data_IF_038095755577
#
_entry.id   IF_038095755577
#
_cell.length_a   1.000
_cell.length_b   1.000
_cell.length_c   1.000
_cell.angle_alpha   90.00
_cell.angle_beta   90.00
_cell.angle_gamma   90.00
#
_symmetry.space_group_name_H-M   'P 1'
#
loop_
_entity.id
_entity.type
_entity.pdbx_description
1 polymer ?
#
# COMPACT_ATOMS: atom_id res chain seq x y z
N UNK A 1 -8.52 1.85 19.04
CA UNK A 1 -7.65 2.69 18.34
C UNK A 1 -7.58 1.67 17.09
N UNK A 2 -6.89 0.33 17.84
CA UNK A 2 -6.61 -0.52 16.76
C UNK A 2 -7.77 -0.60 15.19
N UNK A 3 -9.06 -0.38 15.81
CA UNK A 3 -10.33 0.00 14.16
C UNK A 3 -10.29 1.11 13.80
N UNK A 4 -9.96 2.41 13.95
CA UNK A 4 -9.99 3.92 13.23
C UNK A 4 -8.59 3.89 13.02
N UNK A 5 -7.20 3.74 13.37
CA UNK A 5 -6.08 4.08 12.26
C UNK A 5 -6.18 2.90 11.23
N UNK A 6 -6.93 1.53 11.62
CA UNK A 6 -7.01 0.52 10.12
C UNK A 6 -8.50 1.29 9.44
N UNK A 7 -9.10 1.73 10.01
CA UNK A 7 -10.18 2.00 8.88
C UNK A 7 -9.96 3.64 8.23
N UNK A 8 -8.94 4.25 8.52
CA UNK A 8 -8.30 5.46 8.14
C UNK A 8 -7.26 5.10 6.73
N UNK A 9 -6.30 3.95 7.57
CA UNK A 9 -5.07 3.10 6.28
C UNK A 9 -5.89 2.03 5.75
N UNK A 10 -7.03 1.22 5.98
CA UNK A 10 -7.95 0.82 5.37
C UNK A 10 -8.45 1.63 4.14
N UNK A 11 -8.84 3.01 4.46
CA UNK A 11 -9.79 3.93 3.69
C UNK A 11 -8.66 4.12 2.66
N UNK A 12 -7.87 4.39 2.71
CA UNK A 12 -6.28 4.96 1.61
C UNK A 12 -5.94 4.09 1.42
N UNK A 13 -5.35 2.47 1.92
CA UNK A 13 -4.51 1.57 0.86
C UNK A 13 -5.43 1.02 0.10
N UNK A 14 -6.31 1.51 -0.29
CA UNK A 14 -7.64 0.85 -1.11
C UNK A 14 -6.92 2.08 -2.68
N UNK A 15 -6.34 2.66 -2.63
CA UNK A 15 -5.64 3.32 -3.71
C UNK A 15 -4.74 2.65 -4.57
N UNK A 16 -4.16 1.53 -3.58
CA UNK A 16 -3.39 0.32 -3.58
C UNK A 16 -5.03 -0.97 -4.10
N UNK A 17 -5.88 -0.93 -3.13
CA UNK A 17 -6.73 -1.87 -2.55
C UNK A 17 -7.95 -1.90 -2.91
N UNK A 18 -8.58 -0.62 -3.72
CA UNK A 18 -10.11 -0.58 -3.91
C UNK A 18 -11.51 -0.81 -2.78
N UNK A 19 -11.45 0.08 -1.96
CA UNK A 19 -13.06 0.18 -1.05
C UNK A 19 -13.52 -0.48 -0.76
N UNK A 20 -13.15 -0.76 0.77
CA UNK A 20 -13.59 -1.86 1.62
C UNK A 20 -14.77 -1.17 2.26
N UNK A 21 -16.54 -1.20 2.01
CA UNK A 21 -17.43 -1.94 2.56
C UNK A 21 -17.79 -0.51 3.68
N UNK A 22 -18.93 -0.17 3.39
CA UNK A 22 -20.03 0.66 4.02
C UNK A 22 -20.87 -0.04 4.06
N UNK A 23 -20.85 -1.37 4.85
CA UNK A 23 -22.00 -2.08 5.67
C UNK A 23 -21.45 -2.60 6.85
N UNK A 24 -21.49 -1.85 8.14
CA UNK A 24 -21.58 -2.43 9.64
C UNK A 24 -21.52 -0.95 10.22
N UNK A 25 -22.32 -0.50 10.16
CA UNK A 25 -23.10 -0.01 11.00
C UNK A 25 -24.65 0.07 10.55
N UNK A 26 -25.07 -0.40 10.19
CA UNK A 26 -26.82 -0.38 10.09
C UNK A 26 -27.62 -1.72 11.22
N UNK A 27 -27.42 -1.56 12.53
CA UNK A 27 -28.23 -2.05 13.15
C UNK A 27 -29.43 -2.17 13.64
N UNK A 28 -30.53 -2.39 13.50
CA UNK A 28 -32.13 -2.50 13.90
C UNK A 28 -33.06 -2.10 13.49
N UNK A 29 -33.76 -2.67 12.77
CA UNK A 29 -35.11 -2.90 12.18
C UNK A 29 -35.91 -2.97 10.90
N UNK A 30 -36.02 -4.12 10.24
CA UNK A 30 -37.32 -4.77 10.37
C UNK A 30 -37.55 -6.28 10.33
N UNK A 31 -37.53 -7.30 10.19
CA UNK A 31 -38.64 -8.40 10.43
C UNK A 31 -38.36 -9.05 9.02
N UNK A 32 -38.51 -10.60 8.92
CA UNK A 32 -39.19 -11.75 8.32
C UNK A 32 -38.80 -11.55 6.56
N UNK A 33 -37.85 -13.14 6.93
CA UNK A 33 -38.35 -14.07 5.71
C UNK A 33 -38.03 -15.84 5.69
N UNK A 34 -38.71 -16.86 6.51
CA UNK A 34 -38.13 -17.74 6.91
C UNK A 34 -38.23 -18.45 5.42
N UNK A 35 -37.38 -19.70 5.22
CA UNK A 35 -37.22 -20.28 4.59
C UNK A 35 -36.14 -21.53 5.37
N UNK A 36 -37.12 -22.80 5.04
CA UNK A 36 -36.80 -23.86 5.81
C UNK A 36 -36.49 -24.60 5.15
N UNK A 37 -34.68 -25.34 4.84
CA UNK A 37 -34.46 -26.90 4.61
C UNK A 37 -33.88 -27.48 5.70
N UNK A 38 -34.39 -28.79 5.38
CA UNK A 38 -33.93 -30.16 6.02
C UNK A 38 -32.39 -30.45 5.97
N UNK A 39 -31.94 -30.82 7.30
CA UNK A 39 -30.93 -31.49 7.19
C UNK A 39 -30.92 -32.80 7.43
N UNK A 40 -30.40 -33.70 6.63
CA UNK A 40 -30.33 -35.20 7.35
C UNK A 40 -29.44 -35.79 8.22
N UNK A 41 -29.15 -36.71 9.48
CA UNK A 41 -28.58 -37.17 10.03
C UNK A 41 -27.50 -37.68 9.67
N UNK A 42 -26.62 -36.91 11.30
CA UNK A 42 -25.99 -38.14 11.90
C UNK A 42 -24.63 -38.74 11.02
N UNK A 43 -23.11 -38.69 11.09
CA UNK A 43 -22.23 -39.66 11.12
C UNK A 43 -21.13 -39.90 12.10
N UNK A 44 -20.37 -40.64 12.66
CA UNK A 44 -19.80 -41.21 13.86
C UNK A 44 -18.74 -40.73 13.92
N UNK A 45 -17.58 -40.65 14.40
CA UNK A 45 -16.39 -39.89 14.47
C UNK A 45 -15.19 -40.73 14.03
N UNK A 46 -14.63 -39.33 12.77
CA UNK A 46 -13.50 -39.97 12.23
C UNK A 46 -12.00 -39.33 12.69
N UNK A 47 -11.01 -40.17 13.31
CA UNK A 47 -9.82 -39.37 13.78
C UNK A 47 -9.05 -38.86 12.73
N UNK A 48 -8.58 -37.84 12.62
CA UNK A 48 -7.95 -36.94 11.98
C UNK A 48 -6.57 -37.80 11.49
N UNK A 49 -6.66 -38.43 10.65
CA UNK A 49 -4.66 -38.46 9.51
C UNK A 49 -5.13 -37.35 8.64
N UNK A 50 -4.01 -36.56 8.64
CA UNK A 50 -3.87 -35.61 7.40
C UNK A 50 -3.63 -36.19 6.03
N UNK A 51 -5.14 -35.66 5.45
CA UNK A 51 -5.00 -35.93 3.73
C UNK A 51 -5.47 -34.48 3.57
N UNK A 52 -5.09 -33.55 3.33
CA UNK A 52 -6.00 -32.58 2.06
C UNK A 52 -5.86 -32.99 1.00
N UNK A 53 -6.67 -32.60 0.05
CA UNK A 53 -7.27 -33.17 -1.23
C UNK A 53 -7.48 -31.88 -1.90
N UNK A 54 -6.93 -31.27 -2.77
CA UNK A 54 -7.49 -30.77 -3.78
C UNK A 54 -6.53 -30.37 -5.21
N UNK A 55 -7.18 -30.58 -6.35
CA UNK A 55 -6.56 -31.24 -7.56
C UNK A 55 -6.13 -29.75 -8.12
N UNK A 56 -4.56 -29.56 -7.79
CA UNK A 56 -3.54 -29.26 -8.52
C UNK A 56 -2.47 -29.40 -8.00
N UNK A 57 -1.54 -30.26 -8.49
CA UNK A 57 -0.06 -30.71 -7.76
C UNK A 57 0.18 -30.20 -6.30
N UNK A 58 -0.59 -30.89 -5.49
CA UNK A 58 0.04 -30.72 -3.93
C UNK A 58 1.39 -31.15 -3.85
N UNK A 59 2.27 -30.71 -3.90
CA UNK A 59 3.47 -29.93 -3.20
C UNK A 59 2.88 -30.34 -2.00
N UNK A 60 3.29 -31.48 -1.06
CA UNK A 60 3.61 -30.92 0.66
C UNK A 60 4.11 -29.93 1.03
N UNK A 61 3.41 -29.66 2.72
CA UNK A 61 3.76 -28.04 2.85
C UNK A 61 5.55 -28.62 3.43
N UNK A 62 5.75 -30.03 3.88
CA UNK A 62 7.31 -30.13 4.40
C UNK A 62 8.25 -30.02 3.32
N UNK A 63 7.49 -30.24 1.65
CA UNK A 63 8.51 -30.25 0.72
C UNK A 63 8.89 -28.80 0.17
N UNK A 64 7.87 -27.83 0.16
CA UNK A 64 7.85 -26.24 -0.07
C UNK A 64 8.59 -26.10 1.09
N UNK A 65 8.91 -26.37 2.18
CA UNK A 65 9.56 -25.52 3.43
C UNK A 65 11.09 -26.27 3.38
N UNK A 66 11.34 -27.54 2.78
CA UNK A 66 12.04 -28.28 2.51
C UNK A 66 13.32 -27.62 1.32
N UNK A 67 12.43 -27.05 0.17
CA UNK A 67 12.71 -26.19 -0.68
C UNK A 67 13.15 -24.70 -0.57
N UNK A 68 12.97 -24.14 0.34
CA UNK A 68 12.63 -22.88 0.58
C UNK A 68 11.72 -21.77 -0.41
N UNK A 69 10.76 -22.46 -0.47
CA UNK A 69 9.93 -21.93 -2.19
C UNK A 69 8.86 -20.79 -1.28
N UNK A 70 9.31 -19.67 -0.34
CA UNK A 70 8.56 -18.57 -0.30
C UNK A 70 7.30 -17.96 -1.20
N UNK A 71 7.59 -18.35 -2.35
CA UNK A 71 6.53 -17.67 -3.33
C UNK A 71 5.44 -19.27 -3.41
N UNK A 72 5.75 -20.62 -3.58
CA UNK A 72 4.66 -21.24 -3.20
C UNK A 72 3.71 -21.10 -1.51
N UNK A 73 4.48 -20.41 -0.66
CA UNK A 73 3.72 -19.78 0.28
C UNK A 73 2.56 -18.87 0.07
N UNK A 74 3.41 -17.79 -0.79
CA UNK A 74 2.68 -16.81 -1.26
C UNK A 74 1.88 -16.80 -1.68
N UNK A 75 1.89 -17.88 -2.60
CA UNK A 75 0.61 -18.37 -3.58
C UNK A 75 -1.04 -19.25 -2.57
N UNK A 76 -0.53 -19.88 -1.52
CA UNK A 76 -0.99 -20.23 -0.79
C UNK A 76 -1.99 -19.01 -0.04
N UNK A 77 -1.49 -17.83 0.87
CA UNK A 77 -1.76 -17.39 1.36
C UNK A 77 -2.66 -16.42 0.80
N UNK A 78 -2.27 -16.16 -0.48
CA UNK A 78 -3.44 -15.08 -1.42
C UNK A 78 -4.16 -16.10 -1.73
N UNK A 79 -4.12 -17.67 -1.82
CA UNK A 79 -6.17 -18.34 -1.71
C UNK A 79 -6.78 -18.39 -0.61
N UNK A 80 -5.82 -18.97 0.95
CA UNK A 80 -6.23 -18.92 1.48
C UNK A 80 -5.38 -18.11 3.00
N UNK A 81 -6.00 -17.30 3.50
CA UNK A 81 -5.02 -16.75 4.30
C UNK A 81 -4.82 -17.45 5.69
N UNK A 82 -6.28 -17.76 6.20
CA UNK A 82 -6.16 -18.60 7.70
C UNK A 82 -5.15 -20.21 7.12
N UNK A 83 -4.52 -20.06 6.16
CA UNK A 83 -3.36 -21.23 5.83
C UNK A 83 -2.39 -20.89 6.87
N UNK A 84 -1.81 -19.76 7.17
CA UNK A 84 -0.99 -19.10 8.08
C UNK A 84 -0.78 -19.00 9.28
N UNK A 85 -2.76 -19.01 9.98
CA UNK A 85 -3.04 -19.49 11.38
C UNK A 85 -2.57 -20.85 11.85
N UNK A 86 -2.63 -21.67 11.31
CA UNK A 86 -2.63 -23.24 11.42
C UNK A 86 -1.66 -23.42 12.69
N UNK A 87 -2.26 -24.03 13.19
CA UNK A 87 -0.78 -24.85 14.29
C UNK A 87 -0.86 -26.79 14.10
N UNK A 88 0.18 -27.06 14.43
CA UNK A 88 0.01 -28.66 14.48
C UNK A 88 -0.63 -29.68 15.56
N UNK A 89 -0.32 -30.34 16.24
CA UNK A 89 -0.71 -31.21 17.15
C UNK A 89 0.15 -30.69 18.81
N UNK A 90 1.49 -30.13 18.10
CA UNK A 90 2.09 -29.72 19.42
C UNK A 90 1.94 -28.08 19.50
N UNK A 91 1.16 -27.94 18.97
CA UNK A 91 0.66 -26.49 19.00
C UNK A 91 2.29 -25.56 18.15
N UNK A 92 3.33 -25.96 17.29
CA UNK A 92 4.12 -25.29 16.50
C UNK A 92 3.16 -24.67 15.72
N UNK A 93 3.74 -22.97 15.21
CA UNK A 93 2.71 -22.02 14.15
C UNK A 93 3.55 -22.47 13.11
N UNK A 94 3.12 -22.60 11.67
CA UNK A 94 4.27 -22.32 10.97
C UNK A 94 5.76 -21.93 10.76
N UNK A 95 5.86 -20.53 11.96
CA UNK A 95 7.19 -20.18 12.10
C UNK A 95 7.87 -21.21 12.83
N UNK A 96 7.60 -22.43 13.72
CA UNK A 96 7.93 -22.76 14.37
C UNK A 96 8.50 -24.53 13.45
N UNK A 97 7.66 -24.55 12.68
CA UNK A 97 7.82 -25.52 11.50
C UNK A 97 9.25 -24.97 10.37
N UNK A 98 8.98 -23.70 9.83
CA UNK A 98 10.12 -23.60 9.08
C UNK A 98 11.59 -23.07 9.86
N UNK A 99 11.53 -23.11 10.97
CA UNK A 99 12.95 -23.14 11.58
C UNK A 99 13.29 -24.28 11.88
N UNK A 100 12.49 -25.36 12.24
CA UNK A 100 13.06 -26.67 12.37
C UNK A 100 13.50 -27.18 11.29
N UNK A 101 13.04 -26.86 9.91
CA UNK A 101 13.63 -26.99 8.31
C UNK A 101 14.68 -25.69 7.49
N UNK A 102 14.94 -24.89 8.82
CA UNK A 102 15.97 -23.65 8.15
C UNK A 102 15.55 -23.22 6.70
N UNK A 103 14.78 -23.35 6.77
CA UNK A 103 13.88 -22.18 5.63
C UNK A 103 13.91 -20.60 5.42
N UNK A 104 15.34 -20.62 5.37
CA UNK A 104 14.63 -18.66 5.60
C UNK A 104 14.06 -18.13 5.38
N UNK A 105 13.72 -17.86 3.78
CA UNK A 105 13.11 -17.10 2.85
C UNK A 105 11.34 -17.49 3.52
N UNK A 106 10.58 -18.72 3.69
CA UNK A 106 9.72 -18.92 4.22
C UNK A 106 9.43 -18.43 5.73
N UNK A 107 10.29 -18.18 6.04
CA UNK A 107 10.50 -17.81 7.51
C UNK A 107 10.42 -16.22 7.59
N UNK A 108 10.76 -15.15 6.64
CA UNK A 108 10.65 -14.10 6.45
C UNK A 108 10.01 -13.67 5.76
N UNK A 109 9.02 -14.65 5.08
CA UNK A 109 7.80 -14.11 4.32
C UNK A 109 6.20 -14.02 5.59
N UNK A 110 6.80 -15.71 6.04
CA UNK A 110 5.68 -15.80 7.14
C UNK A 110 5.03 -14.65 8.09
N UNK A 111 6.85 -14.25 8.79
CA UNK A 111 6.55 -13.10 9.36
C UNK A 111 6.40 -11.84 9.01
N UNK A 112 6.18 -11.34 7.78
CA UNK A 112 5.32 -10.83 7.13
C UNK A 112 4.31 -10.68 7.02
N UNK A 113 3.61 -11.62 6.35
CA UNK A 113 2.46 -11.80 6.09
C UNK A 113 1.29 -11.64 6.74
N UNK A 114 2.07 -12.28 8.12
CA UNK A 114 1.11 -12.29 9.41
C UNK A 114 1.64 -11.65 10.97
N UNK A 115 2.72 -10.41 10.44
CA UNK A 115 2.91 -9.48 11.04
C UNK A 115 2.21 -9.04 12.06
N UNK A 116 1.01 -8.95 12.44
CA UNK A 116 0.04 -8.60 13.43
C UNK A 116 -0.50 -9.62 14.57
N UNK A 117 -0.18 -10.78 14.07
CA UNK A 117 -0.61 -11.81 15.04
C UNK A 117 0.79 -11.97 15.38
N UNK A 118 2.58 -11.15 15.13
CA UNK A 118 3.68 -11.35 15.97
C UNK A 118 3.61 -12.67 16.04
N UNK A 119 4.15 -14.00 15.30
CA UNK A 119 4.34 -14.94 15.35
C UNK A 119 5.64 -15.59 15.81
N UNK A 120 6.86 -14.75 15.77
CA UNK A 120 7.82 -14.93 16.73
C UNK A 120 7.73 -14.53 17.97
N UNK A 121 7.10 -14.20 18.57
CA UNK A 121 6.72 -14.29 19.75
C UNK A 121 5.51 -15.31 20.91
N UNK A 122 4.91 -16.10 19.51
CA UNK A 122 4.13 -17.14 19.94
C UNK A 122 5.08 -18.75 20.46
N UNK A 123 4.46 -18.88 21.40
CA UNK A 123 5.02 -20.45 22.05
C UNK A 123 4.06 -21.79 21.72
N UNK A 124 4.98 -22.73 21.56
CA UNK A 124 4.48 -23.97 21.36
C UNK A 124 3.65 -24.42 22.48
N UNK A 125 3.38 -25.72 22.67
CA UNK A 125 2.88 -26.74 23.72
C UNK A 125 4.15 -26.99 24.44
N UNK A 126 5.57 -26.52 24.56
CA UNK A 126 6.71 -26.62 25.37
C UNK A 126 6.97 -25.81 25.84
N UNK A 127 6.39 -24.04 25.51
CA UNK A 127 6.51 -23.29 26.01
C UNK A 127 7.91 -22.23 25.22
N UNK A 128 8.07 -22.88 24.53
CA UNK A 128 9.54 -22.24 23.67
C UNK A 128 8.78 -21.38 22.25
N UNK A 129 9.18 -20.23 22.52
CA UNK A 129 8.89 -19.00 20.69
C UNK A 129 10.02 -19.60 19.37
N UNK A 130 9.57 -19.61 18.62
CA UNK A 130 10.30 -19.89 17.14
C UNK A 130 12.04 -19.34 17.24
N UNK A 131 12.52 -18.04 18.31
CA UNK A 131 13.67 -18.01 18.49
C UNK A 131 14.37 -19.00 19.03
N UNK A 132 13.79 -19.50 20.31
CA UNK A 132 14.12 -20.10 21.24
C UNK A 132 14.97 -21.12 20.56
N UNK A 133 13.38 -22.49 19.55
CA UNK A 133 14.19 -23.48 19.20
C UNK A 133 15.49 -23.63 18.28
N UNK A 134 15.99 -22.48 17.53
CA UNK A 134 17.05 -22.48 17.05
C UNK A 134 17.73 -21.30 17.16
N UNK A 135 18.29 -20.91 18.52
CA UNK A 135 19.07 -19.42 18.52
C UNK A 135 20.39 -19.02 17.55
N UNK A 136 20.98 -20.27 17.10
CA UNK A 136 22.38 -20.02 16.29
C UNK A 136 22.19 -20.01 14.72
N UNK A 137 20.77 -19.88 14.37
CA UNK A 137 20.19 -19.88 13.31
C UNK A 137 20.43 -18.60 12.10
N UNK A 138 20.52 -18.27 10.95
CA UNK A 138 20.24 -16.77 10.40
C UNK A 138 19.13 -16.29 10.66
N UNK A 139 18.05 -17.28 10.80
CA UNK A 139 16.25 -17.16 10.85
C UNK A 139 16.11 -16.17 12.64
N UNK A 140 16.54 -16.81 13.49
CA UNK A 140 17.11 -16.32 14.64
C UNK A 140 17.59 -14.73 14.51
N UNK A 141 18.36 -14.54 13.39
CA UNK A 141 19.28 -13.01 13.66
C UNK A 141 18.21 -12.51 12.91
N UNK A 142 17.08 -12.71 11.72
CA UNK A 142 16.15 -12.00 11.92
C UNK A 142 14.94 -11.91 11.97
N UNK A 143 14.50 -12.94 12.85
CA UNK A 143 14.11 -12.59 14.55
C UNK A 143 13.96 -11.46 15.18
N UNK A 144 15.75 -11.67 15.64
CA UNK A 144 15.82 -10.39 16.66
C UNK A 144 15.90 -9.57 16.01
N UNK A 145 16.16 -9.05 14.70
CA UNK A 145 15.87 -7.52 14.20
C UNK A 145 14.48 -7.03 14.47
N UNK A 146 13.60 -8.03 14.33
CA UNK A 146 11.75 -7.79 14.34
C UNK A 146 11.74 -7.35 15.91
N UNK A 147 12.58 -8.09 16.92
CA UNK A 147 12.08 -8.16 18.46
C UNK A 147 13.49 -6.67 19.05
N UNK A 148 14.24 -6.14 18.03
CA UNK A 148 15.10 -5.36 18.61
C UNK A 148 14.35 -4.24 19.18
N UNK A 149 14.60 -3.66 19.98
CA UNK A 149 14.21 -2.10 20.65
C UNK A 149 15.23 -0.65 20.19
N UNK A 150 16.43 -1.81 19.94
CA UNK A 150 17.81 -0.84 19.90
C UNK A 150 17.29 -0.07 18.54
N UNK A 151 17.28 1.35 17.75
CA UNK A 151 17.60 1.91 17.08
C UNK A 151 18.32 1.70 16.53
N UNK A 152 18.15 1.25 15.20
CA UNK A 152 19.38 1.09 14.14
C UNK A 152 19.14 2.54 13.55
N UNK A 153 20.72 2.89 13.76
CA UNK A 153 21.08 4.33 13.49
C UNK A 153 20.41 4.80 12.62
N UNK A 154 19.14 6.27 12.91
CA UNK A 154 18.69 6.92 12.33
C UNK A 154 19.28 7.50 11.08
N UNK A 155 19.44 7.30 9.88
CA UNK A 155 19.77 7.63 8.60
C UNK A 155 18.54 8.26 8.26
N UNK A 156 18.21 9.59 9.13
CA UNK A 156 17.61 10.76 8.88
C UNK A 156 17.59 11.41 7.52
N UNK A 157 17.03 11.14 6.49
CA UNK A 157 16.84 11.91 4.99
C UNK A 157 15.92 12.28 4.81
N UNK A 158 15.00 12.57 5.95
CA UNK A 158 13.64 13.61 5.83
C UNK A 158 13.99 14.33 7.10
N UNK A 159 14.04 15.77 6.57
CA UNK A 159 14.75 16.99 7.63
C UNK A 159 13.58 17.15 8.63
N UNK A 160 12.08 17.20 8.14
CA UNK A 160 11.12 17.47 9.06
C UNK A 160 10.72 16.47 10.03
N UNK A 161 11.08 15.09 9.88
CA UNK A 161 10.90 14.46 10.90
C UNK A 161 12.05 15.00 12.56
N UNK A 162 12.46 15.90 12.32
CA UNK A 162 13.28 16.15 13.48
C UNK A 162 12.49 17.46 14.37
N UNK A 163 11.66 17.94 13.73
CA UNK A 163 10.67 18.96 14.26
C UNK A 163 9.53 18.49 14.50
N UNK A 164 8.86 17.09 14.06
CA UNK A 164 7.78 16.74 14.55
C UNK A 164 7.62 16.85 16.13
N UNK A 165 8.48 16.27 17.01
CA UNK A 165 8.31 16.32 18.65
C UNK A 165 7.71 17.70 18.95
N UNK A 166 8.51 18.47 18.57
CA UNK A 166 7.87 20.07 19.10
C UNK A 166 7.03 20.61 18.48
N UNK A 167 6.35 20.07 17.14
CA UNK A 167 5.23 20.44 16.03
C UNK A 167 4.31 19.73 16.65
N UNK A 168 4.27 18.84 17.36
CA UNK A 168 3.09 17.47 18.23
C UNK A 168 2.49 18.58 19.55
N UNK A 169 4.14 19.16 20.14
CA UNK A 169 3.62 19.28 21.89
C UNK A 169 2.70 20.65 21.58
N UNK A 170 3.06 21.71 20.35
CA UNK A 170 2.69 22.96 20.17
C UNK A 170 1.30 22.32 19.81
N UNK A 171 0.87 21.57 18.74
CA UNK A 171 -0.52 21.20 18.54
C UNK A 171 -1.55 20.76 19.41
N UNK A 172 -0.94 19.65 20.38
CA UNK A 172 -1.59 19.41 21.54
C UNK A 172 -2.14 20.45 22.68
N UNK A 173 -1.52 21.89 22.78
CA UNK A 173 -1.40 22.83 23.35
C UNK A 173 -2.39 23.86 22.89
N UNK A 174 -2.72 23.71 21.12
CA UNK A 174 -3.56 24.82 20.45
C UNK A 174 -5.20 24.07 20.74
N UNK A 175 -5.62 24.55 21.42
CA UNK A 175 -7.55 24.10 21.94
C UNK A 175 -8.24 24.72 20.48
N UNK A 176 -7.88 25.60 19.40
CA UNK A 176 -8.62 26.22 18.40
C UNK A 176 -8.14 25.05 17.18
N UNK A 177 -7.13 24.37 17.37
CA UNK A 177 -6.52 23.78 16.65
C UNK A 177 -7.84 22.74 15.74
N UNK A 178 -8.10 22.44 14.28
CA UNK A 178 -8.81 21.75 13.98
C UNK A 178 -8.27 20.19 14.63
N UNK A 179 -9.00 18.93 14.03
CA UNK A 179 -8.62 17.55 14.62
C UNK A 179 -8.87 17.17 13.39
N UNK A 180 -8.58 17.22 12.06
CA UNK A 180 -8.35 16.93 10.53
C UNK A 180 -7.22 16.39 10.55
N UNK A 181 -7.12 15.31 9.74
CA UNK A 181 -5.97 14.52 10.06
C UNK A 181 -5.93 14.67 7.72
N UNK A 182 -4.80 14.95 7.99
CA UNK A 182 -4.84 14.73 5.90
C UNK A 182 -3.54 13.45 5.58
N UNK A 183 -4.53 12.59 5.35
CA UNK A 183 -3.26 11.20 4.79
C UNK A 183 -3.59 11.49 2.76
N UNK A 184 -2.14 11.08 2.63
CA UNK A 184 -2.11 11.04 1.35
C UNK A 184 -0.97 9.66 0.75
N UNK A 185 -1.70 8.93 0.03
CA UNK A 185 -0.85 7.81 -0.09
C UNK A 185 -0.26 7.92 -1.95
N UNK A 186 1.10 7.33 -2.39
CA UNK A 186 1.33 7.57 -3.33
C UNK A 186 0.84 6.67 -4.47
N UNK A 187 1.05 6.66 -5.84
CA UNK A 187 0.70 5.84 -6.40
C UNK A 187 2.05 4.89 -6.94
N UNK A 188 1.73 3.30 -6.97
CA UNK A 188 2.68 2.52 -7.21
C UNK A 188 2.51 1.27 -7.54
N UNK A 189 1.53 0.78 -8.68
CA UNK A 189 1.23 -0.93 -8.95
C UNK A 189 1.54 -1.86 -7.81
N UNK A 190 2.16 -2.64 -7.62
CA UNK A 190 2.24 -3.76 -6.59
C UNK A 190 2.87 -3.27 -5.90
N UNK A 191 3.57 -2.79 -5.86
CA UNK A 191 4.73 -1.57 -4.15
C UNK A 191 3.40 -0.90 -3.25
N UNK A 192 2.44 -0.64 -3.81
CA UNK A 192 1.04 -0.10 -2.77
C UNK A 192 1.03 -1.60 -1.73
N UNK A 193 1.80 -2.63 -1.56
CA UNK A 193 1.73 -3.62 -0.63
C UNK A 193 2.50 -2.68 0.50
N UNK A 194 3.35 -1.95 0.48
CA UNK A 194 3.98 -1.35 1.12
C UNK A 194 2.68 -0.13 2.59
N UNK A 195 2.20 0.41 1.56
CA UNK A 195 1.48 1.35 2.15
C UNK A 195 0.16 0.40 2.80
N UNK A 196 -0.46 -0.58 2.70
CA UNK A 196 -1.27 -1.38 3.24
C UNK A 196 -0.67 -2.26 4.19
N UNK A 197 0.76 -2.36 4.33
CA UNK A 197 1.44 -2.72 5.61
C UNK A 197 1.66 -1.48 6.27
N UNK A 198 1.64 -0.38 6.38
CA UNK A 198 2.06 0.43 7.24
C UNK A 198 0.59 0.69 7.43
N UNK A 199 -0.67 0.24 6.82
CA UNK A 199 -1.52 0.92 8.14
C UNK A 199 -2.14 -0.58 8.91
N UNK A 200 -1.15 -1.35 8.54
CA UNK A 200 -1.71 -2.57 9.41
C UNK A 200 -2.91 -3.58 8.74
N UNK A 201 -2.35 -4.56 8.09
CA UNK A 201 -2.95 -5.82 7.55
C UNK A 201 -4.30 -6.65 8.07
N UNK A 202 -4.94 -6.21 9.49
CA UNK A 202 -6.16 -6.92 10.11
C UNK A 202 -7.20 -5.94 10.23
N UNK A 203 -7.61 -5.43 9.27
CA UNK A 203 -8.80 -5.55 8.99
C UNK A 203 -9.26 -6.24 8.06
N UNK A 204 -10.44 -7.15 8.27
CA UNK A 204 -10.77 -8.13 6.60
C UNK A 204 -10.90 -7.61 5.30
N UNK A 205 -10.65 -5.80 5.52
CA UNK A 205 -11.46 -4.83 4.52
C UNK A 205 -10.09 -4.06 3.59
N UNK A 206 -8.69 -4.67 4.71
CA UNK A 206 -7.30 -4.32 4.04
C UNK A 206 -6.60 -5.18 4.21
N UNK A 207 -6.67 -5.80 3.37
CA UNK A 207 -6.32 -7.48 2.63
C UNK A 207 -4.84 -7.43 2.38
N UNK A 208 -3.64 -7.81 2.49
CA UNK A 208 -2.73 -7.71 1.88
C UNK A 208 -2.60 -8.74 0.37
N UNK A 209 -3.51 -10.17 1.24
CA UNK A 209 -3.33 -11.50 0.22
C UNK A 209 -4.12 -10.81 -0.83
N UNK A 210 -5.63 -10.30 -0.60
CA UNK A 210 -6.80 -10.27 -2.24
C UNK A 210 -5.26 -9.04 -2.80
N UNK A 211 -4.95 -8.14 -2.30
CA UNK A 211 -4.04 -7.34 -3.17
C UNK A 211 -3.36 -8.00 -4.15
N UNK A 212 -2.58 -8.35 -3.81
CA UNK A 212 -1.34 -9.35 -4.02
C UNK A 212 -2.17 -10.38 -5.23
N UNK A 213 -3.02 -11.10 -4.82
CA UNK A 213 -3.72 -11.61 -5.71
C UNK A 213 -4.46 -10.91 -6.78
N UNK A 214 -5.18 -9.90 -6.76
CA UNK A 214 -5.67 -8.89 -7.28
C UNK A 214 -4.19 -8.36 -8.62
N UNK A 215 -3.17 -8.13 -8.18
CA UNK A 215 -2.40 -7.23 -9.02
C UNK A 215 -1.70 -8.41 -9.67
N UNK A 216 -1.89 -9.73 -9.42
CA UNK A 216 -1.34 -10.68 -10.12
C UNK A 216 -2.11 -11.23 -10.81
N UNK A 217 -3.38 -11.21 -10.95
CA UNK A 217 -4.57 -11.49 -11.46
C UNK A 217 -4.25 -10.39 -12.97
N UNK A 218 -3.93 -9.09 -12.50
CA UNK A 218 -4.28 -8.26 -13.81
C UNK A 218 -2.92 -7.84 -14.43
N UNK A 219 -1.60 -8.16 -13.62
CA UNK A 219 -0.34 -8.04 -14.62
C UNK A 219 -0.11 -9.52 -14.90
N UNK A 220 -0.66 -10.05 -14.71
CA UNK A 220 -0.47 -11.67 -15.15
C UNK A 220 0.32 -11.65 -17.02
N UNK A 221 1.99 -12.87 -16.49
CA UNK A 221 2.82 -13.09 -17.87
C UNK A 221 2.04 -12.89 -19.37
N UNK A 222 0.56 -13.92 -19.26
CA UNK A 222 0.06 -14.41 -20.51
C UNK A 222 -0.54 -13.51 -20.93
N UNK A 223 -0.58 -11.85 -20.31
CA UNK A 223 -1.91 -11.18 -20.70
C UNK A 223 -0.50 -10.29 -21.40
N UNK A 224 -0.92 -10.06 -22.92
CA UNK A 224 0.03 -9.49 -23.74
C UNK A 224 -0.59 -8.02 -23.90
N UNK A 225 -1.76 -7.53 -23.83
CA UNK A 225 -2.40 -6.49 -24.55
C UNK A 225 -2.94 -5.56 -22.88
N UNK A 226 -2.37 -4.57 -22.60
CA UNK A 226 -2.86 -3.77 -21.78
C UNK A 226 -4.55 -3.30 -21.94
N UNK A 227 -4.89 -3.83 -22.67
CA UNK A 227 -6.99 -3.58 -22.94
C UNK A 227 -7.34 -4.71 -21.81
N UNK A 228 -6.98 -6.17 -21.98
CA UNK A 228 -7.29 -7.41 -21.22
C UNK A 228 -6.59 -6.92 -19.92
N UNK A 229 -6.01 -6.16 -19.30
CA UNK A 229 -5.45 -6.09 -17.93
C UNK A 229 -6.32 -4.64 -17.83
N UNK A 230 -6.94 -3.70 -18.18
CA UNK A 230 -7.98 -2.91 -18.21
C UNK A 230 -9.30 -3.33 -17.41
N UNK A 231 -9.28 -4.72 -18.47
CA UNK A 231 -10.71 -5.25 -18.32
C UNK A 231 -10.76 -6.24 -16.92
N UNK A 232 -10.12 -6.69 -16.41
CA UNK A 232 -9.64 -7.62 -15.29
C UNK A 232 -9.45 -6.38 -14.09
N UNK A 233 -8.90 -5.77 -13.85
CA UNK A 233 -8.72 -4.28 -13.44
C UNK A 233 -10.06 -4.17 -12.96
N UNK A 234 -10.94 -3.10 -13.80
CA UNK A 234 -12.34 -2.88 -13.48
C UNK A 234 -13.42 -3.67 -12.93
N UNK A 235 -13.19 -5.08 -13.63
CA UNK A 235 -14.31 -6.07 -13.41
C UNK A 235 -13.74 -6.01 -11.57
N UNK A 236 -12.79 -6.38 -11.42
CA UNK A 236 -11.78 -6.50 -9.75
C UNK A 236 -12.64 -4.98 -9.48
N UNK A 237 -12.65 -3.52 -9.68
CA UNK A 237 -12.95 -2.70 -8.62
C UNK A 237 -14.48 -2.46 -8.71
N UNK A 238 -15.30 -3.31 -10.15
CA UNK A 238 -16.63 -2.71 -9.65
C UNK A 238 -17.26 -4.58 -8.91
N UNK A 239 -16.23 -5.33 -8.75
CA UNK A 239 -16.67 -6.54 -7.79
C UNK A 239 -16.78 -6.08 -6.24
N UNK A 240 -15.66 -5.03 -5.95
CA UNK A 240 -15.69 -4.25 -4.60
C UNK A 240 -16.15 -2.95 -4.27
N UNK A 241 -16.29 -1.91 -5.40
CA UNK A 241 -16.85 -0.91 -5.03
C UNK A 241 -18.32 -0.72 -5.65
N UNK A 242 -19.17 -1.30 -6.31
CA UNK A 242 -20.15 -1.75 -6.97
C UNK A 242 -20.76 -0.40 -7.83
N UNK A 243 -21.40 0.26 -7.80
CA UNK A 243 -22.11 1.04 -8.33
C UNK A 243 -21.91 2.13 -8.03
N UNK A 244 -21.38 2.48 -7.01
CA UNK A 244 -21.22 3.50 -5.76
C UNK A 244 -20.83 4.80 -6.61
N UNK A 245 -21.13 6.11 -6.35
CA UNK A 245 -20.25 7.07 -6.60
C UNK A 245 -19.78 7.85 -5.57
N UNK A 246 -18.69 8.84 -6.31
CA UNK A 246 -17.88 9.84 -5.07
C UNK A 246 -18.51 10.06 -4.25
N UNK A 247 -19.84 10.62 -4.16
CA UNK A 247 -20.53 11.42 -3.43
C UNK A 247 -20.47 10.59 -2.51
N UNK A 248 -21.20 9.20 -2.51
CA UNK A 248 -21.47 7.87 -1.12
C UNK A 248 -20.21 7.63 -0.68
N UNK A 249 -18.94 8.20 -0.53
CA UNK A 249 -17.90 7.86 0.09
C UNK A 249 -18.07 9.11 1.61
N UNK A 250 -18.07 8.71 3.06
CA UNK A 250 -18.37 9.71 3.92
C UNK A 250 -17.08 10.37 4.11
N UNK A 251 -15.66 9.89 4.31
CA UNK A 251 -14.76 10.66 4.26
C UNK A 251 -14.48 11.49 3.00
N UNK A 252 -14.01 13.00 3.41
CA UNK A 252 -13.42 13.60 2.45
C UNK A 252 -12.13 12.68 1.38
N UNK A 253 -12.77 12.84 0.50
CA UNK A 253 -11.30 11.85 -0.73
C UNK A 253 -11.09 12.85 -2.11
N UNK A 254 -9.85 12.48 -2.09
CA UNK A 254 -9.60 13.07 -3.48
C UNK A 254 -8.31 11.79 -4.00
N UNK A 255 -8.42 11.60 -5.60
CA UNK A 255 -7.80 11.28 -6.42
C UNK A 255 -7.18 11.87 -7.79
N UNK A 256 -6.10 11.84 -7.98
CA UNK A 256 -5.30 12.20 -9.09
C UNK A 256 -5.68 11.69 -10.48
N UNK A 257 -5.89 12.10 -11.51
CA UNK A 257 -5.60 11.80 -12.96
C UNK A 257 -5.56 13.01 -14.08
N UNK A 258 -4.67 12.46 -14.92
CA UNK A 258 -4.20 13.68 -16.11
C UNK A 258 -4.92 13.52 -17.80
N UNK A 259 -5.55 14.98 -17.45
CA UNK A 259 -5.74 14.91 -19.04
C UNK A 259 -4.89 15.57 -20.06
N UNK A 260 -4.48 14.33 -20.65
CA UNK A 260 -3.32 14.43 -21.45
C UNK A 260 -3.31 14.63 -23.22
N UNK A 261 -4.95 14.67 -23.57
CA UNK A 261 -5.17 15.27 -24.39
C UNK A 261 -5.52 17.06 -24.72
N UNK A 262 -4.43 17.94 -23.27
CA UNK A 262 -4.32 19.04 -23.39
C UNK A 262 -2.89 19.74 -23.41
N UNK A 263 -2.47 20.59 -24.23
CA UNK A 263 -0.89 20.99 -23.56
C UNK A 263 -1.41 22.23 -23.04
N UNK A 264 -1.02 22.74 -22.28
CA UNK A 264 -0.26 21.76 -21.29
C UNK A 264 -1.10 20.91 -20.56
N UNK A 265 -0.39 19.51 -20.34
CA UNK A 265 -1.55 18.52 -19.50
C UNK A 265 -2.18 18.70 -18.98
N UNK A 266 -3.40 18.63 -18.30
CA UNK A 266 -4.05 19.23 -16.86
C UNK A 266 -4.34 17.85 -15.90
N UNK A 267 -3.86 18.50 -14.33
CA UNK A 267 -4.06 17.34 -13.44
C UNK A 267 -5.28 17.94 -13.17
N UNK A 268 -6.50 16.84 -13.42
CA UNK A 268 -7.31 16.22 -12.22
C UNK A 268 -7.62 16.20 -11.05
N UNK A 269 -7.78 16.43 -10.47
CA UNK A 269 -8.50 15.91 -9.16
C UNK A 269 -9.70 15.99 -8.77
N UNK A 270 -10.53 14.44 -8.92
CA UNK A 270 -11.74 13.85 -8.71
C UNK A 270 -11.75 13.80 -7.04
N UNK A 271 -12.74 14.20 -6.45
CA UNK A 271 -13.30 14.82 -5.00
C UNK A 271 -14.49 14.65 -4.94
N UNK A 272 -15.35 14.49 -3.67
CA UNK A 272 -16.35 13.87 -3.19
C UNK A 272 -16.81 15.59 -2.65
N UNK A 273 -16.13 16.52 -2.45
CA UNK A 273 -17.31 17.84 -1.78
C UNK A 273 -17.15 18.81 -2.81
N UNK A 274 -17.62 19.33 -2.78
CA UNK A 274 -17.87 20.62 -3.23
C UNK A 274 -16.75 21.86 -2.90
N UNK A 275 -16.47 22.77 -3.98
CA UNK A 275 -15.04 23.80 -4.08
C UNK A 275 -16.00 24.75 -4.84
N UNK A 276 -16.65 25.62 -3.84
CA UNK A 276 -17.76 27.39 -3.92
C UNK A 276 -16.44 28.23 -5.10
N UNK A 277 -15.51 27.48 -5.50
CA UNK A 277 -14.14 29.22 -5.87
C UNK A 277 -14.48 28.41 -7.54
N UNK A 278 -15.05 27.05 -7.80
CA UNK A 278 -14.91 26.40 -9.06
C UNK A 278 -16.29 25.56 -9.28
N UNK A 279 -17.42 26.35 -9.27
CA UNK A 279 -18.57 25.53 -9.56
C UNK A 279 -18.55 24.38 -10.42
N UNK A 280 -18.05 24.15 -12.18
CA UNK A 280 -18.06 23.81 -12.90
C UNK A 280 -17.67 22.03 -12.67
N UNK A 281 -17.29 22.05 -11.76
CA UNK A 281 -16.59 20.68 -11.61
C UNK A 281 -16.83 20.17 -10.42
N UNK A 282 -18.56 19.35 -10.51
CA UNK A 282 -18.85 18.48 -9.26
C UNK A 282 -18.73 17.07 -9.28
N UNK A 283 -17.92 16.33 -8.90
CA UNK A 283 -17.49 14.86 -9.17
C UNK A 283 -18.13 13.98 -8.43
N UNK A 284 -19.04 14.00 -7.43
CA UNK A 284 -19.73 13.61 -6.65
C UNK A 284 -20.99 12.74 -7.36
N UNK A 285 -21.09 12.40 -8.97
CA UNK A 285 -21.93 12.21 -9.74
C UNK A 285 -21.03 10.84 -10.37
N UNK A 286 -19.57 11.16 -10.38
CA UNK A 286 -18.76 10.34 -11.12
C UNK A 286 -18.70 8.98 -10.29
N UNK A 287 -19.09 7.79 -11.01
CA UNK A 287 -18.52 6.55 -10.42
C UNK A 287 -17.38 6.04 -9.96
N UNK A 288 -16.96 5.51 -8.85
CA UNK A 288 -16.02 5.47 -8.12
C UNK A 288 -15.35 4.47 -8.93
N UNK A 289 -15.25 3.37 -9.75
CA UNK A 289 -15.08 2.64 -10.26
C UNK A 289 -14.02 3.65 -11.41
N UNK A 290 -14.79 4.68 -12.29
CA UNK A 290 -14.37 5.10 -13.43
C UNK A 290 -13.44 6.39 -12.99
N UNK A 291 -13.48 7.52 -11.81
CA UNK A 291 -12.51 8.04 -11.29
C UNK A 291 -11.29 7.00 -10.92
N UNK A 292 -11.26 5.81 -10.20
CA UNK A 292 -9.87 4.84 -10.07
C UNK A 292 -9.43 4.33 -11.39
N UNK A 293 -10.25 4.05 -12.33
CA UNK A 293 -9.53 3.72 -13.62
C UNK A 293 -8.62 4.94 -13.88
N UNK A 294 -9.34 5.78 -14.03
CA UNK A 294 -8.44 6.91 -14.64
C UNK A 294 -7.04 7.24 -13.86
N UNK A 295 -7.47 7.15 -12.62
CA UNK A 295 -6.23 7.74 -11.57
C UNK A 295 -5.28 6.61 -11.72
N UNK A 296 -5.49 4.93 -12.23
CA UNK A 296 -4.67 3.75 -12.38
C UNK A 296 -3.86 3.60 -13.29
N UNK A 297 -4.55 4.41 -14.83
CA UNK A 297 -4.63 3.83 -16.09
C UNK A 297 -2.88 4.63 -16.74
N UNK A 298 -2.43 3.77 -16.42
CA UNK A 298 -0.49 4.16 -16.22
C UNK A 298 0.08 3.77 -17.83
N UNK A 299 0.20 4.93 -18.43
CA UNK A 299 0.50 4.93 -19.67
C UNK A 299 1.89 3.62 -20.37
N UNK A 300 1.65 3.14 -21.41
CA UNK A 300 2.11 1.90 -21.51
C UNK A 300 1.68 0.09 -20.91
N UNK A 301 0.98 0.04 -19.59
CA UNK A 301 0.45 -0.64 -18.87
C UNK A 301 -0.94 -0.90 -18.99
N UNK A 302 -1.90 0.10 -19.11
CA UNK A 302 -2.79 0.44 -18.72
C UNK A 302 -3.88 1.10 -19.59
N UNK A 303 -5.09 0.83 -20.54
CA UNK A 303 -5.58 1.29 -21.33
C UNK A 303 -6.25 3.27 -21.03
N UNK A 304 -6.18 3.64 -21.90
CA UNK A 304 -6.70 5.10 -21.17
C UNK A 304 -8.22 4.65 -20.61
N UNK A 305 -8.50 5.53 -19.27
CA UNK A 305 -9.73 5.20 -18.92
C UNK A 305 -11.09 5.42 -19.61
N UNK A 306 -12.14 4.90 -19.51
CA UNK A 306 -13.30 5.35 -20.08
C UNK A 306 -13.75 6.98 -19.77
N UNK A 307 -12.96 7.47 -19.28
CA UNK A 307 -13.37 8.72 -19.09
C UNK A 307 -12.23 9.77 -19.89
N UNK A 308 -11.28 9.04 -20.80
CA UNK A 308 -10.56 9.84 -21.52
C UNK A 308 -8.87 10.16 -20.74
N UNK A 309 -8.98 10.22 -19.50
CA UNK A 309 -7.57 10.50 -18.78
C UNK A 309 -7.14 9.28 -17.93
N UNK A 310 -5.87 10.07 -18.08
CA UNK A 310 -4.48 8.84 -17.47
C UNK A 310 -3.95 8.73 -16.34
N UNK A 311 -3.10 8.08 -15.91
CA UNK A 311 -2.74 8.00 -14.40
C UNK A 311 -1.87 9.30 -13.61
N UNK A 312 -2.72 8.93 -13.22
CA UNK A 312 -2.74 10.69 -11.55
C UNK A 312 -0.93 10.98 -11.46
N UNK A 313 0.08 9.50 -11.71
CA UNK A 313 1.45 9.32 -11.68
C UNK A 313 1.66 10.23 -12.74
N UNK A 314 1.34 10.56 -13.44
CA UNK A 314 2.06 11.61 -14.89
C UNK A 314 2.35 13.28 -14.71
N UNK A 315 1.87 13.58 -13.96
CA UNK A 315 1.74 14.63 -12.62
C UNK A 315 2.15 14.81 -11.22
N UNK A 316 1.52 13.83 -10.48
CA UNK A 316 1.02 14.01 -9.27
C UNK A 316 1.00 12.19 -8.69
N UNK A 317 1.97 12.03 -8.88
CA UNK A 317 2.16 10.32 -8.04
C UNK A 317 2.11 10.56 -6.78
N UNK A 318 2.80 11.70 -6.04
CA UNK A 318 2.53 11.61 -4.64
C UNK A 318 1.12 13.10 -4.71
N UNK A 319 0.22 12.66 -4.19
CA UNK A 319 -1.19 14.25 -4.20
C UNK A 319 -0.65 14.35 -2.87
N UNK A 320 0.62 14.71 -2.66
CA UNK A 320 0.43 15.16 -0.42
C UNK A 320 -0.16 16.77 -1.29
N UNK A 321 0.56 17.50 -2.59
CA UNK A 321 0.56 18.86 -2.86
C UNK A 321 -0.92 19.20 -3.05
N UNK A 322 -1.46 18.26 -4.00
CA UNK A 322 -2.80 18.17 -4.72
C UNK A 322 -4.09 18.54 -3.72
N UNK A 323 -3.30 17.17 -2.24
CA UNK A 323 -4.52 17.88 -1.32
C UNK A 323 -4.35 18.16 -0.31
N UNK A 324 -3.38 19.39 -0.10
CA UNK A 324 -3.08 20.26 0.41
C UNK A 324 -3.60 21.77 -0.25
N UNK A 325 -3.70 21.52 -2.02
CA UNK A 325 -4.29 22.63 -2.56
C UNK A 325 -5.71 22.45 -2.28
N UNK A 326 -6.05 21.51 -2.23
CA UNK A 326 -8.08 20.86 -2.24
C UNK A 326 -8.28 21.42 -1.17
N UNK A 327 -7.87 21.04 0.25
CA UNK A 327 -8.05 21.31 1.76
C UNK A 327 -8.41 22.63 1.69
N UNK A 328 -7.36 23.43 1.21
CA UNK A 328 -7.34 24.70 1.36
C UNK A 328 -8.58 25.91 0.40
N UNK A 329 -8.69 25.15 -0.39
CA UNK A 329 -10.09 25.31 -1.51
C UNK A 329 -10.73 24.90 -0.93
N UNK A 330 -11.33 23.77 -0.21
CA UNK A 330 -13.01 23.77 0.57
C UNK A 330 -12.95 24.46 1.97
N UNK A 331 -11.84 24.96 2.03
CA UNK A 331 -12.07 26.12 3.06
C UNK A 331 -11.90 27.63 2.72
N UNK A 332 -11.57 27.61 1.20
CA UNK A 332 -11.72 28.88 0.93
C UNK A 332 -12.54 30.53 1.03
N UNK A 333 -13.83 30.00 1.73
CA UNK A 333 -14.95 31.25 2.17
C UNK A 333 -14.93 30.93 3.58
N UNK A 334 -14.51 30.19 4.19
CA UNK A 334 -14.41 30.10 5.66
C UNK A 334 -13.68 31.38 6.45
N UNK A 335 -14.18 31.95 7.75
CA UNK A 335 -13.88 33.14 8.25
C UNK A 335 -12.21 33.22 8.85
N UNK A 336 -12.29 31.72 9.46
CA UNK A 336 -10.73 31.40 9.37
C UNK A 336 -10.78 30.02 8.62
N UNK A 337 -9.87 29.87 8.17
CA UNK A 337 -8.94 29.24 7.46
C UNK A 337 -8.40 28.20 8.50
N UNK A 338 -8.97 27.19 8.95
CA UNK A 338 -8.32 25.97 9.32
C UNK A 338 -7.00 25.04 8.75
N UNK A 339 -6.30 24.87 9.87
CA UNK A 339 -4.62 24.43 9.30
C UNK A 339 -5.27 22.64 10.06
N UNK A 340 -4.35 21.94 8.95
CA UNK A 340 -4.37 20.58 9.76
C UNK A 340 -3.99 20.20 10.79
N UNK A 341 -4.22 19.07 11.41
CA UNK A 341 -3.10 18.57 12.74
C UNK A 341 -2.52 17.55 12.39
N UNK A 342 -2.32 17.11 11.64
CA UNK A 342 -1.23 15.76 10.98
C UNK A 342 -1.70 16.28 9.52
N UNK A 343 -0.13 15.92 9.33
CA UNK A 343 0.37 15.55 7.60
C UNK A 343 0.83 13.81 7.52
N UNK A 344 -0.09 13.04 6.94
CA UNK A 344 0.44 11.94 6.87
C UNK A 344 0.63 11.14 4.86
N UNK A 345 2.25 11.17 5.04
CA UNK A 345 2.19 10.82 3.41
C UNK A 345 2.85 9.84 3.43
N UNK A 346 1.99 8.43 2.86
CA UNK A 346 3.05 7.23 2.94
C UNK A 346 3.34 7.30 1.38
N UNK A 347 4.36 6.48 0.76
CA UNK A 347 4.73 6.09 -0.36
C UNK A 347 5.13 4.64 -0.63
N UNK A 348 4.86 4.38 -1.71
CA UNK A 348 5.36 3.05 -2.56
C UNK A 348 6.51 2.26 -2.55
N UNK A 349 7.90 2.83 -1.74
CA UNK A 349 9.12 3.18 -1.81
C UNK A 349 9.65 3.50 -3.28
N UNK A 350 10.94 3.62 -2.61
CA UNK A 350 12.00 5.22 -3.50
C UNK A 350 12.80 3.91 -4.08
N UNK A 351 13.90 4.18 -5.11
CA UNK A 351 14.99 3.77 -5.37
C UNK A 351 15.99 4.88 -5.17
N UNK A 352 17.27 4.17 -5.08
CA UNK A 352 18.49 4.96 -5.09
C UNK A 352 18.90 5.73 -6.41
N UNK A 353 19.03 7.07 -6.33
CA UNK A 353 19.74 7.86 -7.67
C UNK A 353 21.06 7.96 -8.06
N UNK A 354 20.51 7.40 -9.19
CA UNK A 354 21.39 6.65 -10.41
C UNK A 354 21.63 7.89 -11.06
N UNK A 355 22.80 8.23 -11.91
CA UNK A 355 23.47 9.22 -12.27
C UNK A 355 22.94 8.85 -13.82
N UNK A 356 22.58 9.59 -14.49
CA UNK A 356 22.59 9.37 -16.20
C UNK A 356 23.53 10.24 -17.03
N UNK A 357 23.26 9.80 -18.21
CA UNK A 357 24.20 10.61 -18.99
C UNK A 357 23.38 12.06 -19.27
N UNK A 358 22.24 12.30 -18.47
CA UNK A 358 21.88 13.44 -18.70
C UNK A 358 20.65 13.68 -20.31
N UNK A 359 20.05 14.70 -20.08
CA UNK A 359 18.96 14.84 -21.85
C UNK A 359 19.68 16.07 -22.12
N UNK A 360 21.18 15.98 -23.21
CA UNK A 360 21.37 16.85 -23.57
C UNK A 360 21.14 16.77 -25.20
N UNK A 361 20.45 17.73 -25.53
CA UNK A 361 19.75 18.07 -27.17
C UNK A 361 20.80 19.34 -28.01
N UNK A 362 21.73 20.50 -27.30
CA UNK A 362 22.23 21.24 -28.17
C UNK A 362 23.55 20.65 -28.90
N UNK A 363 24.21 19.48 -28.54
CA UNK A 363 25.26 19.27 -29.45
C UNK A 363 25.02 18.43 -30.49
N UNK A 364 24.19 18.09 -31.06
CA UNK A 364 23.77 17.24 -32.60
C UNK A 364 24.98 16.88 -33.21
N UNK A 365 25.08 15.52 -33.36
CA UNK A 365 26.15 15.45 -34.60
C UNK A 365 26.46 15.73 -35.64
N UNK A 366 26.92 16.42 -36.44
CA UNK A 366 26.61 16.58 -37.62
C UNK A 366 26.46 15.22 -38.45
N UNK A 367 27.10 13.96 -38.18
CA UNK A 367 26.88 12.90 -39.10
C UNK A 367 25.91 12.01 -38.91
N UNK A 368 25.18 12.08 -39.42
CA UNK A 368 23.69 11.32 -39.50
C UNK A 368 23.83 9.96 -38.75
N UNK A 369 24.87 9.27 -38.89
CA UNK A 369 24.86 7.49 -37.98
C UNK A 369 25.17 8.29 -36.61
N UNK A 370 25.78 9.60 -36.46
CA UNK A 370 26.29 9.63 -34.89
C UNK A 370 24.73 10.77 -34.35
N UNK A 371 24.26 11.08 -35.54
CA UNK A 371 23.36 12.07 -35.17
C UNK A 371 22.08 10.59 -34.47
N UNK A 372 21.74 9.84 -35.14
CA UNK A 372 20.64 8.87 -35.12
C UNK A 372 21.17 8.24 -33.40
N UNK A 373 22.16 8.20 -33.33
CA UNK A 373 22.57 7.20 -31.85
C UNK A 373 22.46 7.87 -30.98
N UNK A 374 23.12 9.37 -30.92
CA UNK A 374 22.73 10.32 -30.09
C UNK A 374 21.70 10.60 -29.60
N UNK A 375 20.39 10.94 -31.33
CA UNK A 375 18.90 11.55 -30.90
C UNK A 375 18.46 9.51 -30.16
N UNK A 376 18.97 8.45 -29.96
CA UNK A 376 18.62 7.50 -29.80
C UNK A 376 18.19 7.74 -28.20
N UNK A 377 19.66 7.68 -27.99
CA UNK A 377 19.99 7.55 -26.76
C UNK A 377 19.58 8.70 -26.12
N UNK A 378 19.58 10.47 -26.35
CA UNK A 378 18.86 11.30 -25.66
C UNK A 378 17.37 11.31 -25.43
N UNK A 379 16.40 10.22 -26.57
CA UNK A 379 15.16 10.38 -26.25
C UNK A 379 14.94 8.93 -25.09
N UNK A 380 15.54 8.00 -25.15
CA UNK A 380 16.27 6.79 -24.38
C UNK A 380 16.13 7.54 -22.98
N UNK A 381 16.37 8.39 -22.82
CA UNK A 381 17.07 9.09 -21.70
C UNK A 381 15.96 10.23 -20.89
N UNK A 382 15.23 10.50 -22.00
CA UNK A 382 14.15 11.55 -21.89
C UNK A 382 12.60 11.11 -21.08
N UNK A 383 13.08 9.39 -21.90
CA UNK A 383 11.39 8.45 -21.96
C UNK A 383 11.91 8.07 -20.51
N UNK A 384 13.35 7.53 -20.01
CA UNK A 384 13.59 6.69 -18.63
C UNK A 384 13.42 8.13 -17.68
N UNK A 385 13.67 9.24 -18.04
CA UNK A 385 13.30 10.83 -16.72
C UNK A 385 11.63 10.30 -16.36
N UNK A 386 11.28 10.39 -17.86
CA UNK A 386 9.21 10.73 -17.51
C UNK A 386 9.17 9.46 -16.45
N UNK A 387 9.35 8.56 -17.35
CA UNK A 387 9.12 7.21 -16.02
C UNK A 387 9.76 6.97 -14.40
N UNK A 388 10.85 7.34 -14.93
CA UNK A 388 11.28 7.54 -13.25
C UNK A 388 10.53 8.57 -12.66
N UNK A 389 10.08 9.75 -13.10
CA UNK A 389 9.08 10.81 -12.37
C UNK A 389 8.05 10.45 -11.95
N UNK A 390 7.41 9.64 -13.21
CA UNK A 390 6.13 8.91 -13.17
C UNK A 390 5.89 7.90 -11.83
N UNK A 391 7.32 7.25 -11.57
CA UNK A 391 6.93 6.27 -11.22
C UNK A 391 8.40 6.46 -9.63
N UNK A 392 9.07 6.76 -9.20
CA UNK A 392 9.69 7.64 -8.34
C UNK A 392 8.78 8.66 -7.44
N UNK A 393 8.75 8.34 -6.39
CA UNK A 393 7.73 9.66 -5.20
C UNK A 393 8.53 9.79 -4.54
N UNK A 394 9.83 10.30 -4.34
CA UNK A 394 10.41 11.11 -3.63
C UNK A 394 11.11 12.78 -4.79
N UNK A 395 10.12 13.84 -4.48
CA UNK A 395 10.26 14.92 -5.80
C UNK A 395 10.29 15.83 -4.66
N UNK A 396 10.68 16.94 -5.15
CA UNK A 396 10.64 18.40 -5.07
C UNK A 396 8.63 18.55 -4.16
N UNK A 397 8.21 17.68 -4.11
CA UNK A 397 6.63 17.92 -3.86
C UNK A 397 6.63 17.62 -2.37
N UNK A 398 7.44 16.71 -2.21
CA UNK A 398 7.73 16.70 -0.69
C UNK A 398 8.24 17.25 0.10
N UNK A 399 9.14 18.09 -0.36
CA UNK A 399 9.68 19.22 0.36
C UNK A 399 8.96 20.54 0.53
N UNK A 400 8.20 21.03 -0.56
CA UNK A 400 6.94 21.74 -1.28
C UNK A 400 5.52 21.15 0.20
N UNK A 401 5.48 20.03 0.38
CA UNK A 401 4.32 19.74 1.02
C UNK A 401 4.57 19.84 2.43
N UNK A 402 5.79 19.55 2.86
CA UNK A 402 6.75 19.76 4.01
C UNK A 402 6.26 21.49 4.34
N UNK A 403 7.32 21.74 3.85
CA UNK A 403 7.20 23.30 4.04
C UNK A 403 6.34 24.15 4.14
N UNK A 404 4.70 23.71 3.49
CA UNK A 404 3.61 24.25 3.71
C UNK A 404 3.03 23.86 5.22
N UNK A 405 3.01 22.29 5.27
CA UNK A 405 3.27 21.99 6.70
C UNK A 405 3.98 23.16 7.61
N UNK A 406 5.08 22.55 7.40
CA UNK A 406 5.96 23.37 8.77
C UNK A 406 5.37 25.05 8.57
N UNK A 407 4.72 25.56 7.89
CA UNK A 407 4.26 26.80 7.75
C UNK A 407 2.86 27.06 8.59
N UNK A 408 2.25 26.04 8.55
CA UNK A 408 0.46 25.38 9.05
C UNK A 408 1.36 25.29 10.19
N UNK A 409 2.34 24.93 11.08
CA UNK A 409 2.47 24.16 12.34
C UNK A 409 2.11 22.65 12.45
N UNK A 410 1.93 22.07 11.48
CA UNK A 410 1.55 21.10 11.03
C UNK A 410 2.42 19.82 11.08
N UNK A 411 2.41 19.14 12.03
CA UNK A 411 3.33 17.96 11.96
C UNK A 411 3.08 16.83 10.67
N UNK A 412 4.70 16.65 9.84
CA UNK A 412 4.56 16.05 8.66
C UNK A 412 5.20 14.56 8.69
N UNK A 413 4.34 13.51 8.62
CA UNK A 413 5.15 12.71 8.58
C UNK A 413 5.57 11.41 6.98
N UNK A 414 6.36 11.75 6.64
CA UNK A 414 6.47 10.69 5.71
C UNK A 414 7.26 9.17 5.81
N UNK A 415 6.26 8.11 5.26
CA UNK A 415 6.44 6.70 6.00
C UNK A 415 6.88 5.87 4.21
N UNK A 416 8.12 5.61 3.76
CA UNK A 416 8.50 5.49 2.77
C UNK A 416 9.66 4.32 2.78
N UNK A 417 9.13 3.00 2.68
CA UNK A 417 10.40 2.43 2.78
C UNK A 417 11.64 1.70 1.37
N UNK A 418 12.92 1.67 1.71
CA UNK A 418 13.77 1.84 0.44
C UNK A 418 13.04 0.76 -0.50
N UNK A 419 13.30 1.01 -1.84
CA UNK A 419 13.06 -0.51 -2.68
C UNK A 419 14.98 -1.29 -3.17
N UNK A 420 14.75 -1.95 -2.09
CA UNK A 420 15.77 -2.55 -1.71
C UNK A 420 16.64 -3.20 -3.73
N UNK A 421 15.29 -3.86 -3.72
CA UNK A 421 15.69 -4.73 -5.05
C UNK A 421 14.92 -4.34 -5.98
N UNK A 422 14.72 -3.17 -6.43
CA UNK A 422 14.24 -2.77 -7.70
C UNK A 422 12.85 -3.17 -7.99
N UNK A 423 12.13 -3.54 -7.29
CA UNK A 423 10.44 -4.41 -7.39
C UNK A 423 9.69 -3.27 -8.94
N UNK A 424 9.58 -4.06 -9.81
CA UNK A 424 9.13 -3.03 -11.03
C UNK A 424 7.74 -3.28 -11.15
N UNK A 425 6.89 -2.50 -10.96
CA UNK A 425 5.67 -1.93 -10.35
C UNK A 425 4.36 -2.90 -11.19
N UNK A 426 4.70 -3.98 -11.86
CA UNK A 426 3.93 -5.25 -12.74
C UNK A 426 4.54 -6.34 -11.96
N UNK A 427 5.22 -6.40 -11.36
CA UNK A 427 6.18 -7.45 -10.78
C UNK A 427 5.02 -8.68 -10.52
N UNK A 428 4.80 -9.70 -10.95
CA UNK A 428 4.32 -11.02 -10.45
C UNK A 428 5.16 -12.23 -10.14
N UNK A 429 6.25 -11.98 -10.10
CA UNK A 429 7.23 -13.17 -9.39
C UNK A 429 7.75 -13.13 -7.75
N UNK A 430 6.77 -14.17 -7.23
CA UNK A 430 6.46 -14.10 -5.81
C UNK A 430 7.80 -14.41 -4.63
N UNK A 431 8.65 -14.88 -5.52
CA UNK A 431 9.89 -14.65 -4.63
C UNK A 431 10.43 -13.17 -4.60
N UNK A 432 10.32 -12.31 -5.29
CA UNK A 432 10.85 -11.07 -5.40
C UNK A 432 9.97 -9.99 -4.93
N UNK A 433 8.47 -10.47 -5.01
CA UNK A 433 7.58 -9.59 -3.91
C UNK A 433 7.81 -10.51 -2.56
N UNK A 434 7.92 -11.04 -2.18
CA UNK A 434 8.43 -11.88 -0.69
C UNK A 434 9.53 -10.90 -0.38
N UNK A 435 10.37 -10.99 -0.87
CA UNK A 435 11.89 -10.04 -0.30
C UNK A 435 11.33 -9.02 -0.09
N UNK A 436 10.83 -7.92 -1.23
CA UNK A 436 9.95 -6.64 -1.12
C UNK A 436 9.53 -6.49 0.33
N UNK A 437 8.29 -7.19 0.25
CA UNK A 437 7.55 -7.39 1.68
C UNK A 437 8.02 -7.03 2.99
N UNK A 438 9.32 -8.12 3.05
CA UNK A 438 10.15 -8.26 3.95
C UNK A 438 10.68 -7.16 4.29
N UNK A 439 11.69 -6.46 3.14
CA UNK A 439 12.65 -5.26 3.38
C UNK A 439 11.65 -4.34 4.19
N UNK A 440 10.10 -4.36 3.81
CA UNK A 440 9.68 -3.23 3.99
C UNK A 440 9.17 -3.36 5.92
N UNK A 441 8.54 -4.98 6.08
CA UNK A 441 8.75 -5.46 7.39
C UNK A 441 10.08 -4.92 8.15
N UNK A 442 10.81 -5.02 8.05
CA UNK A 442 12.53 -4.46 8.27
C UNK A 442 12.40 -3.07 8.57
N UNK A 443 12.09 -2.54 7.77
CA UNK A 443 12.08 -0.69 7.47
C UNK A 443 10.95 -0.51 8.86
N UNK A 444 9.93 -0.56 8.77
CA UNK A 444 9.01 -0.88 9.86
C UNK A 444 9.36 -0.91 11.06
N UNK A 445 9.86 -1.88 11.07
CA UNK A 445 10.17 -2.14 12.73
C UNK A 445 11.79 -1.70 12.98
N UNK A 446 12.47 -1.56 12.47
CA UNK A 446 13.47 -0.58 12.83
C UNK A 446 13.92 1.04 12.75
N UNK A 447 13.76 1.34 11.00
CA UNK A 447 14.18 2.97 10.55
C UNK A 447 12.72 3.66 11.19
N UNK A 448 11.71 3.30 10.43
CA UNK A 448 10.29 3.95 10.75
C UNK A 448 9.81 3.89 12.27
N UNK A 449 10.37 3.18 12.92
CA UNK A 449 10.02 2.07 14.22
C UNK A 449 9.21 3.65 15.18
N UNK A 450 10.43 4.10 15.91
CA UNK A 450 10.05 5.72 15.84
C UNK A 450 9.27 6.77 15.55
N UNK A 451 9.18 7.21 14.37
CA UNK A 451 8.09 7.71 13.66
C UNK A 451 6.78 7.51 13.98
N UNK A 452 6.68 6.41 13.50
CA UNK A 452 5.04 5.03 14.02
C UNK A 452 4.69 5.19 15.20
N UNK A 453 5.52 5.23 16.40
CA UNK A 453 4.99 5.08 17.72
C UNK A 453 5.05 6.57 17.85
N UNK A 454 5.79 7.69 17.55
CA UNK A 454 5.35 8.66 17.55
C UNK A 454 3.69 8.90 16.83
N UNK A 455 3.73 8.89 15.95
CA UNK A 455 2.19 9.30 14.96
C UNK A 455 1.13 8.64 15.37
N UNK A 456 1.59 7.04 16.29
CA UNK A 456 0.40 6.65 16.65
C UNK A 456 0.05 7.00 18.09
N UNK A 457 1.28 7.70 19.40
CA UNK A 457 0.83 8.10 20.57
C UNK A 457 -0.42 9.90 20.22
N UNK A 458 0.64 10.29 18.89
CA UNK A 458 0.24 11.87 18.63
C UNK A 458 -1.62 11.15 18.28
N UNK A 459 -1.49 10.45 17.62
CA UNK A 459 -3.32 10.22 16.62
C UNK A 459 -3.86 9.96 18.16
N UNK A 460 -3.49 9.15 19.25
CA UNK A 460 -4.17 8.62 20.08
C UNK A 460 -4.58 9.73 21.37
N UNK A 461 -3.75 10.76 21.55
CA UNK A 461 -3.80 12.18 22.07
C UNK A 461 -4.62 13.08 21.43
N UNK A 462 -4.62 12.95 20.21
CA UNK A 462 -6.13 13.78 19.61
C UNK A 462 -7.46 13.45 19.48
N UNK A 463 -7.69 12.16 19.92
CA UNK A 463 -8.96 11.64 19.95
C UNK A 463 -9.24 11.42 21.29
N UNK A 464 -8.42 11.51 22.63
CA UNK A 464 -9.00 11.79 24.07
C UNK A 464 -9.29 13.15 23.79
#
# INVERSE_FOLDING_TARGET
MRVEFKKVVSAYSLRAFFITKFASFQRIRSERLKLAVRLPKSIAPVRPRFRLVSKASDISLKEILSRDAAGEILERFCKDQNFLKQTDDEGNTMLHLVIKLNARRCARLICTLNACDEPWLSRNSHGETPIQMNEQSEIADDLRILTSNSPIERESKFWMSDLNEELIEERLRDSNSTKEILVALDGGGIKGAAEIMVGGSQSPDTNLGSFLAETRATFHPKLKKPSFRGELLHKSLREHVGTSRLGDIEAKFVCTSVDGAMIPPRLLVFRNFPIEVRTDEDHREVEIVDALMASTAAPLLLPVSPLGLSDGGVLAKNPSLALLTEYHRFYAKAARHPTPSLFLSLGTGYNEARRTSGIHFGDLPKNRVFFDRHFMRTTKNLFDVFVSQSTSGDTACLDQAAAWCLATRSPYFRINPPNINRLSLTCTDAEKVADFLWGVMVYLRTTARHDLDQLASFIKRLKS
#
